data_IF_714193712998
#
_entry.id   IF_714193712998
#
_cell.length_a   1.000
_cell.length_b   1.000
_cell.length_c   1.000
_cell.angle_alpha   90.00
_cell.angle_beta   90.00
_cell.angle_gamma   90.00
#
_symmetry.space_group_name_H-M   'P 1'
#
loop_
_entity.id
_entity.type
_entity.pdbx_description
1 polymer ?
#
# COMPACT_ATOMS: atom_id res chain seq x y z
N UNK A 1 -14.26 -13.71 27.74
CA UNK A 1 -14.62 -14.80 27.87
C UNK A 1 -16.08 -14.20 27.50
N UNK A 2 -17.02 -15.75 26.85
CA UNK A 2 -17.93 -15.76 26.93
C UNK A 2 -18.95 -16.90 27.35
N UNK A 3 -19.77 -16.60 28.15
CA UNK A 3 -20.41 -17.81 29.23
C UNK A 3 -21.33 -17.87 28.54
N UNK A 4 -22.09 -19.28 28.12
CA UNK A 4 -24.12 -19.56 28.42
C UNK A 4 -24.30 -21.09 29.34
N UNK A 5 -25.23 -20.57 30.10
CA UNK A 5 -26.04 -21.38 31.00
C UNK A 5 -26.91 -22.40 29.72
N UNK A 6 -26.87 -23.46 30.04
CA UNK A 6 -27.84 -24.64 29.91
C UNK A 6 -27.83 -25.17 28.16
N UNK A 7 -26.53 -25.69 28.16
CA UNK A 7 -25.60 -25.76 26.71
C UNK A 7 -25.89 -27.25 26.18
N UNK A 8 -26.78 -28.04 26.98
CA UNK A 8 -27.20 -29.47 26.57
C UNK A 8 -25.84 -30.54 27.33
N UNK A 9 -25.81 -30.77 25.90
CA UNK A 9 -24.41 -31.76 25.68
C UNK A 9 -23.30 -31.50 25.25
N UNK A 10 -22.91 -30.32 24.80
CA UNK A 10 -22.11 -29.61 24.31
C UNK A 10 -21.27 -29.15 25.26
N UNK A 11 -19.75 -29.76 25.76
CA UNK A 11 -18.96 -29.52 26.87
C UNK A 11 -17.95 -29.43 26.71
N UNK A 12 -17.62 -28.78 25.55
CA UNK A 12 -16.24 -28.30 24.52
C UNK A 12 -16.50 -26.73 24.81
N UNK A 13 -14.97 -26.04 24.59
CA UNK A 13 -14.40 -24.78 24.57
C UNK A 13 -14.44 -25.06 23.36
N UNK A 14 -14.44 -23.09 22.22
CA UNK A 14 -14.25 -22.76 21.86
C UNK A 14 -12.97 -21.69 21.88
N UNK A 15 -12.03 -21.92 21.38
CA UNK A 15 -11.03 -21.40 21.60
C UNK A 15 -10.20 -20.86 19.87
N UNK A 16 -10.59 -19.20 20.15
CA UNK A 16 -10.43 -18.32 18.73
C UNK A 16 -9.27 -17.63 19.29
N UNK A 17 -7.73 -17.74 18.58
CA UNK A 17 -6.49 -16.74 18.43
C UNK A 17 -6.96 -15.57 17.43
N UNK A 18 -7.28 -14.85 17.70
CA UNK A 18 -7.49 -13.38 16.74
C UNK A 18 -6.31 -12.18 17.15
N UNK A 19 -5.26 -12.52 17.75
CA UNK A 19 -4.34 -11.72 17.90
C UNK A 19 -3.45 -10.93 16.80
N UNK A 20 -3.69 -11.67 15.52
CA UNK A 20 -3.01 -11.04 14.29
C UNK A 20 -4.41 -10.16 13.26
N UNK A 21 -5.40 -10.37 13.48
CA UNK A 21 -6.45 -9.42 13.18
C UNK A 21 -6.61 -8.08 13.24
N UNK A 22 -5.56 -7.05 12.99
CA UNK A 22 -6.21 -6.03 13.13
C UNK A 22 -5.26 -4.90 12.27
N UNK A 23 -5.49 -3.23 12.58
CA UNK A 23 -4.96 -2.35 11.73
C UNK A 23 -4.32 -1.81 12.69
N UNK A 24 -3.23 -1.66 12.70
CA UNK A 24 -2.08 -0.62 13.32
C UNK A 24 -2.50 0.64 13.13
N UNK A 25 -3.60 1.75 13.98
CA UNK A 25 -3.60 3.10 13.94
C UNK A 25 -2.73 4.06 15.44
N UNK A 26 -1.38 4.66 14.64
CA UNK A 26 -0.38 5.25 15.79
C UNK A 26 -0.02 3.96 16.64
N UNK A 27 -0.71 4.49 17.72
CA UNK A 27 -0.18 3.80 19.07
C UNK A 27 -1.40 2.51 19.34
N UNK A 28 -1.90 2.50 18.94
CA UNK A 28 -3.74 1.67 19.44
C UNK A 28 -3.66 0.66 17.86
N UNK A 29 -4.27 -0.66 18.19
CA UNK A 29 -4.77 -1.54 17.39
C UNK A 29 -6.00 -1.58 17.23
N UNK A 30 -6.35 -1.28 16.06
CA UNK A 30 -8.51 -0.93 15.91
C UNK A 30 -8.40 -2.86 14.95
N UNK A 31 -9.26 -3.32 14.91
CA UNK A 31 -10.17 -4.52 14.87
C UNK A 31 -10.83 -3.61 13.24
N UNK A 32 -10.67 -4.41 12.31
CA UNK A 32 -11.23 -4.24 11.21
C UNK A 32 -12.97 -5.02 10.83
N UNK A 33 -13.92 -4.60 10.01
CA UNK A 33 -14.64 -5.18 10.11
C UNK A 33 -14.81 -6.48 9.47
N UNK A 34 -13.99 -6.81 8.48
CA UNK A 34 -13.34 -8.35 8.49
C UNK A 34 -13.09 -8.95 9.21
N UNK A 35 -12.26 -8.38 10.21
CA UNK A 35 -11.54 -9.24 10.97
C UNK A 35 -12.80 -9.74 12.63
N UNK A 36 -13.45 -8.64 12.73
CA UNK A 36 -14.93 -9.00 13.05
C UNK A 36 -15.85 -10.04 12.81
N UNK A 37 -16.00 -9.62 11.35
CA UNK A 37 -17.21 -10.53 10.61
C UNK A 37 -16.31 -12.39 11.23
N UNK A 38 -15.39 -12.49 10.78
CA UNK A 38 -14.29 -13.85 10.62
C UNK A 38 -14.83 -14.05 12.10
N UNK A 39 -13.98 -13.43 13.14
CA UNK A 39 -14.53 -13.95 14.49
C UNK A 39 -16.11 -14.34 14.86
N UNK A 40 -17.14 -13.42 14.20
CA UNK A 40 -18.53 -13.64 14.11
C UNK A 40 -19.07 -15.03 13.54
N UNK A 41 -18.30 -15.21 12.42
CA UNK A 41 -18.42 -16.18 11.59
C UNK A 41 -18.13 -17.47 12.03
N UNK A 42 -16.86 -17.72 12.57
CA UNK A 42 -16.04 -18.84 13.20
C UNK A 42 -17.11 -18.81 14.78
N UNK A 43 -17.70 -18.00 15.46
CA UNK A 43 -18.24 -18.37 16.71
C UNK A 43 -19.66 -18.83 16.43
N UNK A 44 -20.37 -18.61 15.49
CA UNK A 44 -21.83 -18.95 15.27
C UNK A 44 -21.49 -19.75 14.32
N UNK A 45 -20.49 -20.51 13.96
CA UNK A 45 -20.94 -21.94 13.12
C UNK A 45 -19.56 -22.97 13.73
N UNK A 46 -18.72 -22.24 15.07
CA UNK A 46 -18.03 -23.23 15.85
C UNK A 46 -17.32 -23.61 14.92
N UNK A 47 -16.54 -23.50 13.83
CA UNK A 47 -15.54 -23.78 13.44
C UNK A 47 -14.51 -23.97 13.60
N UNK A 48 -13.19 -25.45 13.43
CA UNK A 48 -11.78 -25.48 13.31
C UNK A 48 -11.49 -24.73 12.07
N UNK A 49 -10.61 -23.68 12.19
CA UNK A 49 -9.74 -23.25 11.32
C UNK A 49 -8.09 -23.02 12.10
N UNK A 50 -7.75 -23.75 11.07
CA UNK A 50 -6.07 -23.43 11.04
C UNK A 50 -5.20 -22.18 11.90
N UNK A 51 -4.30 -22.72 12.80
CA UNK A 51 -3.91 -21.48 13.07
C UNK A 51 -4.98 -20.14 13.61
N UNK A 52 -6.12 -20.45 13.66
CA UNK A 52 -7.06 -19.54 14.09
C UNK A 52 -7.94 -19.96 15.22
N UNK A 53 -8.67 -21.13 14.95
CA UNK A 53 -9.71 -21.53 16.09
C UNK A 53 -9.78 -23.14 15.98
N UNK A 54 -9.85 -24.11 17.62
CA UNK A 54 -10.34 -24.54 17.99
C UNK A 54 -11.20 -25.53 18.90
N UNK A 55 -12.09 -26.19 18.82
CA UNK A 55 -13.09 -26.93 19.94
C UNK A 55 -11.74 -27.93 20.59
N UNK A 56 -12.17 -27.37 21.70
CA UNK A 56 -11.16 -28.34 22.84
C UNK A 56 -12.47 -29.00 24.05
N UNK A 57 -12.02 -30.40 24.05
CA UNK A 57 -13.03 -30.93 24.52
C UNK A 57 -12.70 -30.57 26.29
N UNK A 58 -13.47 -30.94 27.19
CA UNK A 58 -13.21 -31.06 28.78
C UNK A 58 -12.30 -31.68 28.97
N UNK A 59 -12.04 -32.87 28.44
CA UNK A 59 -11.23 -33.35 29.00
C UNK A 59 -9.71 -33.05 29.01
N UNK A 60 -9.36 -32.75 27.30
CA UNK A 60 -7.86 -31.89 27.00
C UNK A 60 -7.29 -30.64 28.10
N UNK A 61 -9.14 -29.73 28.00
CA UNK A 61 -8.72 -28.94 29.34
C UNK A 61 -8.41 -29.22 30.97
N UNK A 62 -9.18 -30.42 31.25
CA UNK A 62 -8.64 -31.14 32.44
C UNK A 62 -6.90 -31.55 32.56
N UNK A 63 -6.62 -32.00 31.41
CA UNK A 63 -5.19 -32.74 31.18
C UNK A 63 -4.30 -31.26 31.24
N UNK A 64 -4.55 -30.04 30.93
CA UNK A 64 -4.05 -29.20 30.66
C UNK A 64 -4.54 -28.04 32.14
N UNK A 65 -4.38 -29.03 33.28
CA UNK A 65 -5.06 -28.36 34.51
C UNK A 65 -6.26 -27.04 34.41
N UNK A 66 -7.17 -27.34 33.77
CA UNK A 66 -7.59 -25.83 33.38
C UNK A 66 -7.16 -24.55 33.21
N UNK A 67 -5.87 -24.87 32.74
CA UNK A 67 -5.17 -23.25 32.00
C UNK A 67 -5.80 -22.84 30.20
N UNK A 68 -6.31 -21.77 30.56
CA UNK A 68 -7.16 -21.59 29.34
C UNK A 68 -6.17 -20.62 28.50
N UNK A 69 -5.17 -20.93 28.77
CA UNK A 69 -3.70 -20.13 27.60
C UNK A 69 -4.29 -20.30 25.93
N UNK A 70 -4.54 -19.30 25.19
CA UNK A 70 -4.60 -19.72 23.97
C UNK A 70 -3.60 -20.33 22.93
N UNK A 71 -2.65 -20.28 23.55
CA UNK A 71 -1.29 -20.79 22.78
C UNK A 71 -1.23 -22.44 23.53
N UNK A 72 -2.12 -22.70 23.89
CA UNK A 72 -1.81 -24.38 24.16
C UNK A 72 -2.75 -24.71 23.67
N UNK A 73 -3.54 -24.38 22.75
CA UNK A 73 -4.78 -25.09 21.92
C UNK A 73 -4.39 -24.92 20.72
N UNK A 74 -3.99 -23.45 20.33
CA UNK A 74 -4.26 -22.63 18.64
C UNK A 74 -3.38 -22.08 18.62
N UNK A 75 -2.12 -22.77 17.66
CA UNK A 75 -0.63 -22.30 17.48
C UNK A 75 -0.86 -21.49 16.07
N UNK A 76 -0.81 -20.07 16.56
CA UNK A 76 -0.90 -18.71 15.48
C UNK A 76 0.78 -18.92 15.41
N UNK A 77 1.79 -19.11 15.70
CA UNK A 77 2.87 -18.78 15.42
C UNK A 77 3.42 -19.04 13.88
N UNK A 78 3.93 -18.01 13.52
CA UNK A 78 4.59 -18.29 11.99
C UNK A 78 5.83 -19.58 12.04
N UNK A 79 5.96 -20.11 11.07
CA UNK A 79 7.12 -21.17 10.86
C UNK A 79 8.11 -20.42 10.78
N UNK A 80 9.40 -20.70 12.00
CA UNK A 80 10.58 -20.73 12.24
C UNK A 80 10.98 -20.54 10.50
N UNK A 81 12.03 -19.19 10.50
CA UNK A 81 12.66 -19.25 9.20
C UNK A 81 13.81 -20.00 9.45
N UNK A 82 14.02 -21.07 8.48
CA UNK A 82 14.55 -22.26 8.46
C UNK A 82 16.09 -21.77 7.64
N UNK A 83 17.04 -22.34 7.05
CA UNK A 83 18.41 -22.23 6.22
C UNK A 83 18.48 -23.49 6.15
N UNK A 84 18.80 -23.74 4.91
CA UNK A 84 18.91 -25.08 4.48
C UNK A 84 21.25 -24.67 4.27
N UNK A 85 21.58 -25.69 4.81
CA UNK A 85 22.87 -25.38 4.64
C UNK A 85 23.66 -25.86 3.33
N UNK A 86 23.23 -26.91 2.53
CA UNK A 86 23.33 -27.30 1.26
C UNK A 86 23.02 -26.13 0.20
N UNK A 87 22.07 -25.82 0.17
CA UNK A 87 21.42 -24.84 -0.61
C UNK A 87 22.53 -23.18 -0.26
N UNK A 88 22.47 -22.74 0.84
CA UNK A 88 23.74 -21.70 1.40
C UNK A 88 25.10 -22.18 0.89
N UNK A 89 25.91 -23.09 0.79
CA UNK A 89 26.65 -23.32 0.46
C UNK A 89 27.13 -23.50 -1.32
N UNK A 90 25.59 -24.43 -2.16
CA UNK A 90 26.15 -24.64 -3.46
C UNK A 90 24.74 -23.57 -3.90
N UNK A 91 23.98 -23.21 -4.04
CA UNK A 91 23.04 -22.58 -4.68
C UNK A 91 21.28 -23.74 -4.46
N UNK A 92 20.26 -22.89 -4.98
CA UNK A 92 19.35 -23.83 -5.28
C UNK A 92 19.01 -23.81 -3.98
N UNK A 93 17.17 -23.93 -4.28
CA UNK A 93 16.20 -24.07 -3.62
C UNK A 93 15.36 -25.14 -3.30
N UNK A 94 15.31 -25.47 -1.34
CA UNK A 94 15.11 -26.82 -0.73
C UNK A 94 13.67 -27.07 -1.74
N UNK A 95 13.32 -27.82 -1.78
CA UNK A 95 11.89 -28.58 -2.31
C UNK A 95 11.19 -28.21 -1.21
N UNK A 96 11.39 -28.69 0.40
CA UNK A 96 10.63 -28.60 1.17
C UNK A 96 10.18 -27.40 1.24
N UNK A 97 11.10 -26.04 1.36
CA UNK A 97 10.61 -24.65 1.86
C UNK A 97 9.24 -23.94 0.58
N UNK A 98 10.12 -24.89 -0.95
CA UNK A 98 8.50 -24.72 -2.32
C UNK A 98 7.38 -25.99 -1.68
N UNK A 99 7.10 -26.51 -0.98
CA UNK A 99 6.20 -27.01 -0.03
C UNK A 99 5.20 -26.35 0.71
N UNK A 100 6.07 -25.31 1.66
CA UNK A 100 5.45 -24.28 2.03
C UNK A 100 4.42 -23.38 1.43
N UNK A 101 4.49 -23.39 0.02
CA UNK A 101 3.70 -22.90 -1.00
C UNK A 101 2.76 -23.49 -1.04
N UNK A 102 2.32 -24.88 -0.59
CA UNK A 102 1.45 -25.38 -1.17
C UNK A 102 0.06 -25.09 -1.62
N UNK A 103 -0.42 -23.82 -0.43
CA UNK A 103 -1.88 -23.49 -1.25
C UNK A 103 -1.55 -23.18 -3.00
N UNK A 104 -0.67 -22.04 -3.07
CA UNK A 104 -0.44 -21.75 -4.49
C UNK A 104 -0.21 -22.93 -5.05
N UNK A 105 0.16 -23.74 -5.23
CA UNK A 105 0.57 -24.81 -6.22
C UNK A 105 -0.49 -26.00 -6.13
N UNK A 106 -1.78 -25.81 -5.50
CA UNK A 106 -3.27 -26.56 -5.36
C UNK A 106 -3.66 -25.79 -6.38
N UNK A 107 -3.65 -24.38 -6.34
CA UNK A 107 -4.48 -23.83 -7.26
C UNK A 107 -4.19 -23.45 -8.33
N UNK A 108 -2.87 -23.34 -8.67
CA UNK A 108 -1.63 -23.32 -10.03
C UNK A 108 -1.09 -24.58 -9.96
N UNK A 109 -1.77 -25.51 -10.42
CA UNK A 109 -0.88 -26.94 -10.73
C UNK A 109 0.33 -27.46 -11.83
N UNK A 110 0.14 -26.55 -12.85
CA UNK A 110 1.41 -26.58 -13.25
C UNK A 110 2.26 -25.63 -13.37
N UNK A 111 1.81 -24.32 -12.41
CA UNK A 111 2.94 -23.30 -11.94
C UNK A 111 4.59 -23.55 -11.72
N UNK A 112 4.50 -24.79 -11.13
CA UNK A 112 5.41 -25.30 -10.47
C UNK A 112 6.64 -26.17 -10.91
N UNK A 113 5.71 -26.34 -12.01
CA UNK A 113 6.46 -27.50 -12.98
C UNK A 113 7.64 -26.62 -14.33
N UNK A 114 6.65 -25.78 -14.37
CA UNK A 114 7.57 -24.32 -15.55
C UNK A 114 7.82 -23.32 -15.27
N UNK A 115 8.17 -23.56 -13.59
CA UNK A 115 8.89 -22.49 -13.14
C UNK A 115 10.34 -22.91 -13.05
N UNK A 116 10.13 -24.06 -12.48
CA UNK A 116 11.70 -25.26 -11.89
C UNK A 116 12.20 -26.50 -12.52
N UNK A 117 11.33 -26.59 -13.53
CA UNK A 117 11.47 -27.94 -14.45
C UNK A 117 11.13 -29.29 -13.38
N UNK A 118 11.65 -30.33 -13.74
CA UNK A 118 11.04 -31.77 -13.48
C UNK A 118 11.28 -32.03 -11.84
N UNK A 119 10.35 -32.01 -11.43
CA UNK A 119 9.74 -31.67 -9.72
C UNK A 119 10.95 -32.87 -9.00
N UNK A 120 11.72 -33.62 -9.19
CA UNK A 120 12.50 -34.69 -8.65
C UNK A 120 13.50 -34.66 -7.84
N UNK A 121 14.13 -33.66 -7.97
CA UNK A 121 15.10 -33.06 -7.02
C UNK A 121 15.24 -32.42 -5.74
N UNK A 122 16.15 -32.53 -4.72
CA UNK A 122 16.07 -32.24 -4.01
C UNK A 122 16.26 -30.98 -3.47
N UNK A 123 16.86 -30.33 -4.74
CA UNK A 123 17.21 -28.63 -4.48
C UNK A 123 17.01 -28.36 -6.05
N UNK A 124 16.34 -27.39 -5.96
CA UNK A 124 15.65 -27.17 -7.37
C UNK A 124 16.04 -25.24 -7.98
N UNK A 125 16.30 -25.32 -9.46
CA UNK A 125 16.70 -23.45 -9.52
C UNK A 125 15.37 -23.04 -10.62
N UNK A 126 15.14 -22.22 -10.85
CA UNK A 126 14.34 -21.73 -11.71
C UNK A 126 14.98 -22.12 -12.76
N UNK A 127 14.00 -22.20 -13.82
CA UNK A 127 14.33 -22.39 -15.12
C UNK A 127 13.91 -21.20 -15.90
N UNK A 128 13.66 -20.31 -15.47
CA UNK A 128 13.22 -19.05 -16.10
C UNK A 128 14.38 -17.91 -15.54
N UNK A 129 14.66 -16.69 -16.37
CA UNK A 129 15.37 -15.63 -16.11
C UNK A 129 14.28 -14.23 -15.34
N UNK A 130 13.07 -14.36 -16.02
CA UNK A 130 12.11 -13.67 -15.79
C UNK A 130 10.97 -14.11 -14.76
N UNK A 131 11.15 -14.27 -13.06
CA UNK A 131 9.85 -15.00 -12.08
C UNK A 131 8.80 -14.23 -12.45
N UNK A 132 8.53 -13.00 -12.64
CA UNK A 132 7.60 -12.48 -12.49
C UNK A 132 6.87 -12.62 -13.47
N UNK A 133 7.46 -12.02 -14.83
CA UNK A 133 6.75 -12.18 -16.87
C UNK A 133 6.90 -13.60 -16.46
N UNK A 134 7.02 -15.18 -15.94
CA UNK A 134 6.84 -16.64 -16.38
C UNK A 134 5.83 -16.39 -15.63
N UNK A 135 5.85 -15.66 -14.60
CA UNK A 135 4.16 -16.57 -13.45
C UNK A 135 3.29 -15.58 -14.57
N UNK A 136 3.20 -14.16 -14.98
CA UNK A 136 1.86 -13.48 -15.14
C UNK A 136 1.17 -14.05 -16.74
N UNK A 137 2.29 -14.43 -17.34
CA UNK A 137 1.83 -15.34 -18.69
C UNK A 137 1.22 -16.27 -18.33
N UNK A 138 1.41 -17.19 -17.33
CA UNK A 138 1.85 -19.23 -17.20
C UNK A 138 -0.10 -18.51 -16.62
N UNK A 139 -0.73 -19.84 -18.01
CA UNK A 139 -1.78 -20.15 -18.14
C UNK A 139 -2.65 -20.60 -16.88
N UNK A 140 -1.90 -21.22 -15.65
CA UNK A 140 -3.03 -21.10 -14.72
C UNK A 140 -2.90 -19.68 -14.13
N UNK A 141 -2.58 -18.73 -13.86
CA UNK A 141 -2.57 -17.38 -13.31
C UNK A 141 -3.50 -16.60 -14.40
N UNK A 142 -3.28 -16.97 -15.80
CA UNK A 142 -3.95 -16.26 -16.67
C UNK A 142 -5.65 -16.97 -16.68
N UNK A 143 -6.06 -17.87 -16.34
CA UNK A 143 -7.08 -19.13 -15.91
C UNK A 143 -7.52 -18.35 -14.98
N UNK A 144 -7.15 -18.51 -13.58
CA UNK A 144 -7.37 -17.53 -12.39
C UNK A 144 -7.90 -15.94 -12.28
N UNK A 145 -7.43 -15.58 -13.16
CA UNK A 145 -7.76 -14.17 -13.35
C UNK A 145 -9.06 -13.75 -14.42
N UNK A 146 -9.12 -14.92 -15.83
CA UNK A 146 -10.77 -15.10 -16.14
C UNK A 146 -11.45 -15.73 -15.46
N UNK A 147 -11.50 -16.66 -14.37
CA UNK A 147 -12.55 -17.14 -13.82
C UNK A 147 -13.08 -16.17 -12.51
N UNK A 148 -12.24 -15.29 -12.03
CA UNK A 148 -12.56 -14.25 -11.30
C UNK A 148 -13.13 -13.31 -12.29
N UNK A 149 -12.93 -12.63 -13.12
CA UNK A 149 -13.27 -12.07 -14.20
C UNK A 149 -14.67 -12.30 -14.30
N UNK A 150 -15.44 -13.51 -15.11
CA UNK A 150 -16.77 -14.42 -15.06
C UNK A 150 -17.15 -14.05 -13.93
N UNK A 151 -17.07 -14.79 -13.10
CA UNK A 151 -17.62 -14.31 -11.79
C UNK A 151 -18.08 -13.40 -11.21
N UNK A 152 -17.69 -12.13 -11.28
CA UNK A 152 -17.37 -11.01 -10.94
C UNK A 152 -17.84 -9.78 -12.51
N UNK A 153 -18.12 -10.45 -13.43
CA UNK A 153 -18.72 -9.56 -14.66
C UNK A 153 -19.96 -8.78 -14.72
N UNK A 154 -20.76 -9.35 -13.86
CA UNK A 154 -22.01 -8.65 -14.01
C UNK A 154 -22.21 -7.92 -12.64
N UNK A 155 -21.06 -7.88 -11.82
CA UNK A 155 -20.86 -7.02 -10.64
C UNK A 155 -21.25 -5.60 -10.56
N UNK A 156 -20.69 -4.80 -11.80
CA UNK A 156 -21.11 -3.63 -11.46
C UNK A 156 -22.54 -3.39 -12.20
N UNK A 157 -23.34 -4.44 -13.03
CA UNK A 157 -24.53 -4.12 -13.09
C UNK A 157 -25.25 -4.20 -12.26
N UNK A 158 -25.33 -5.41 -11.59
CA UNK A 158 -26.07 -5.67 -10.00
C UNK A 158 -25.90 -4.49 -8.68
N UNK A 159 -24.67 -4.82 -8.79
CA UNK A 159 -24.72 -2.93 -7.87
C UNK A 159 -24.77 -2.11 -8.26
N UNK A 160 -25.39 -1.79 -9.72
CA UNK A 160 -25.83 -0.57 -10.23
C UNK A 160 -27.49 -1.12 -9.54
N UNK A 161 -28.34 -1.38 -10.26
CA UNK A 161 -29.45 -2.27 -10.40
C UNK A 161 -30.07 -1.91 -8.81
N UNK A 162 -29.06 -2.64 -7.84
CA UNK A 162 -29.51 -2.95 -6.58
C UNK A 162 -29.23 -1.73 -5.29
N UNK A 163 -28.58 -0.48 -6.18
CA UNK A 163 -28.23 0.71 -5.24
C UNK A 163 -28.80 2.05 -5.97
N UNK A 164 -28.84 2.17 -7.69
CA UNK A 164 -29.08 3.29 -8.38
C UNK A 164 -29.82 3.32 -9.00
N UNK A 165 -30.25 1.85 -9.69
CA UNK A 165 -31.58 1.46 -10.81
C UNK A 165 -32.78 1.34 -10.16
N UNK A 166 -32.69 0.95 -8.78
CA UNK A 166 -33.77 0.83 -8.16
C UNK A 166 -34.52 1.85 -7.19
N UNK A 167 -35.82 2.48 -6.70
CA UNK A 167 -35.99 3.13 -5.49
C UNK A 167 -35.48 3.49 -4.35
N UNK A 168 -34.28 4.08 -4.59
CA UNK A 168 -33.30 4.81 -3.58
C UNK A 168 -34.27 4.23 -1.92
N UNK A 169 -35.40 5.17 -1.82
CA UNK A 169 -35.91 5.72 -0.83
C UNK A 169 -36.18 4.21 -0.15
N UNK A 170 -36.39 2.83 -0.66
CA UNK A 170 -37.05 1.58 -0.10
C UNK A 170 -35.98 0.98 0.37
N UNK A 171 -34.59 1.14 0.34
CA UNK A 171 -33.59 0.49 0.36
C UNK A 171 -33.35 0.81 2.01
N UNK A 172 -33.20 -0.87 2.52
CA UNK A 172 -32.32 -0.91 4.03
C UNK A 172 -31.24 -0.90 4.03
N UNK A 173 -31.08 -0.01 4.23
CA UNK A 173 -29.16 0.67 4.37
C UNK A 173 -28.21 -0.96 5.15
N UNK A 174 -29.31 -1.62 6.76
CA UNK A 174 -28.45 -2.51 6.94
C UNK A 174 -28.46 -3.47 5.99
N UNK A 175 -29.81 -4.01 6.19
CA UNK A 175 -30.08 -5.33 5.18
C UNK A 175 -29.28 -5.40 3.40
N UNK A 176 -29.15 -3.92 3.09
CA UNK A 176 -28.55 -4.20 1.76
C UNK A 176 -26.64 -4.48 1.95
N UNK A 177 -26.27 -4.03 2.89
CA UNK A 177 -24.91 -4.47 3.42
C UNK A 177 -24.41 -6.19 3.31
N UNK A 178 -25.85 -6.80 4.12
CA UNK A 178 -25.07 -8.13 3.84
C UNK A 178 -26.08 -8.57 3.11
N UNK A 179 -26.93 -8.68 2.14
CA UNK A 179 -27.17 -8.96 1.12
C UNK A 179 -26.32 -9.05 -0.31
N UNK A 180 -25.52 -7.37 -0.30
CA UNK A 180 -24.26 -7.20 -0.76
C UNK A 180 -22.86 -8.25 -0.69
N UNK A 181 -22.66 -8.54 0.73
CA UNK A 181 -21.74 -9.19 1.01
C UNK A 181 -21.75 -10.90 1.15
N UNK A 182 -23.34 -10.88 0.89
CA UNK A 182 -23.83 -12.57 0.63
C UNK A 182 -23.22 -12.84 -0.34
N UNK A 183 -23.74 -12.04 -1.46
CA UNK A 183 -23.66 -11.77 -2.88
C UNK A 183 -22.08 -12.15 -3.54
N UNK A 184 -21.41 -11.25 -3.01
CA UNK A 184 -19.31 -11.32 -2.78
C UNK A 184 -19.19 -12.96 -2.78
N UNK A 185 -19.69 -13.17 -1.69
CA UNK A 185 -19.15 -14.58 -0.77
C UNK A 185 -19.36 -15.76 -1.58
N UNK A 186 -20.88 -15.15 -2.46
CA UNK A 186 -21.88 -16.87 -3.45
C UNK A 186 -20.47 -17.04 -4.20
N UNK A 187 -19.98 -15.29 -4.68
CA UNK A 187 -19.51 -15.28 -5.80
C UNK A 187 -17.92 -15.86 -6.19
N UNK A 188 -17.31 -15.87 -4.93
CA UNK A 188 -16.23 -16.55 -4.13
C UNK A 188 -15.91 -17.41 -3.77
N UNK A 189 -17.29 -18.00 -3.94
CA UNK A 189 -17.13 -19.54 -3.14
C UNK A 189 -15.74 -20.55 -3.91
N UNK A 190 -16.02 -20.23 -5.13
CA UNK A 190 -15.42 -21.60 -6.24
C UNK A 190 -14.13 -20.57 -6.52
N UNK A 191 -13.52 -19.53 -5.82
CA UNK A 191 -12.45 -19.33 -6.45
C UNK A 191 -11.18 -19.11 -5.27
N UNK A 192 -10.42 -20.23 -5.97
CA UNK A 192 -8.84 -20.99 -4.87
C UNK A 192 -8.08 -19.29 -4.75
N UNK A 193 -7.76 -19.54 -2.80
CA UNK A 193 -6.73 -18.33 -2.92
C UNK A 193 -7.25 -17.03 -2.19
N UNK A 194 -8.54 -16.83 -2.76
CA UNK A 194 -9.18 -15.21 -2.00
C UNK A 194 -9.49 -15.49 -0.94
N UNK A 195 -9.21 -14.72 0.10
CA UNK A 195 -9.81 -14.28 1.21
C UNK A 195 -11.32 -13.35 0.87
N UNK A 196 -12.42 -14.10 1.67
CA UNK A 196 -13.46 -13.52 1.73
C UNK A 196 -13.78 -12.51 2.30
N UNK A 197 -12.90 -12.59 3.15
CA UNK A 197 -12.80 -11.77 3.95
C UNK A 197 -12.74 -10.13 4.01
N UNK A 198 -11.13 -10.08 3.16
CA UNK A 198 -10.65 -9.38 2.71
C UNK A 198 -11.70 -8.27 1.49
N UNK A 199 -11.97 -9.46 0.98
CA UNK A 199 -13.43 -8.94 -0.07
C UNK A 199 -14.68 -7.81 0.70
N UNK A 200 -14.96 -8.46 1.40
CA UNK A 200 -15.51 -7.78 2.73
C UNK A 200 -15.11 -6.97 2.74
N UNK A 201 -14.03 -6.18 3.75
CA UNK A 201 -13.55 -5.11 3.88
C UNK A 201 -13.26 -4.29 2.78
N UNK A 202 -13.44 -4.73 1.81
CA UNK A 202 -12.93 -3.80 0.25
C UNK A 202 -15.14 -2.98 0.22
N UNK A 203 -15.54 -3.57 0.79
CA UNK A 203 -17.19 -3.61 0.18
C UNK A 203 -17.46 -2.38 2.03
N UNK A 204 -17.16 -2.97 2.76
CA UNK A 204 -17.27 -2.25 4.52
C UNK A 204 -16.40 -0.68 3.92
N UNK A 205 -15.20 -0.67 3.81
CA UNK A 205 -14.66 0.42 3.25
C UNK A 205 -15.44 1.90 2.39
N UNK A 206 -16.11 1.49 1.81
CA UNK A 206 -17.13 2.27 0.72
C UNK A 206 -18.50 2.09 1.47
N UNK A 207 -18.81 1.34 2.16
CA UNK A 207 -19.98 1.43 2.70
C UNK A 207 -20.71 2.26 3.50
N UNK A 208 -19.74 2.80 4.98
CA UNK A 208 -19.88 4.03 5.44
C UNK A 208 -20.12 4.97 4.92
N UNK A 209 -19.37 5.40 3.22
CA UNK A 209 -19.88 6.44 2.56
C UNK A 209 -21.24 6.60 1.82
N UNK A 210 -21.53 5.12 0.70
CA UNK A 210 -22.84 4.53 0.27
C UNK A 210 -24.24 5.28 1.16
N UNK A 211 -24.01 4.53 2.45
CA UNK A 211 -25.00 4.48 3.90
C UNK A 211 -25.10 6.07 3.74
N UNK A 212 -23.97 7.12 4.23
CA UNK A 212 -24.57 8.29 4.35
C UNK A 212 -25.45 8.94 3.29
N UNK A 213 -24.84 8.79 1.89
CA UNK A 213 -25.33 9.27 0.82
C UNK A 213 -26.45 8.54 0.72
N UNK A 214 -26.96 7.40 0.60
CA UNK A 214 -28.58 7.01 0.60
C UNK A 214 -29.36 7.51 1.57
N UNK A 215 -28.58 7.65 3.07
CA UNK A 215 -29.54 8.44 4.20
C UNK A 215 -30.17 9.67 3.75
N UNK A 216 -29.14 10.71 3.20
CA UNK A 216 -30.16 11.54 2.26
C UNK A 216 -30.45 11.81 1.50
N UNK A 217 -30.28 10.75 0.76
CA UNK A 217 -30.98 10.85 -0.36
C UNK A 217 -32.63 10.28 -0.32
N UNK A 218 -32.60 9.60 0.76
CA UNK A 218 -33.53 8.79 1.63
C UNK A 218 -34.78 9.86 2.68
N UNK A 219 -33.78 10.85 3.27
CA UNK A 219 -34.78 12.02 4.18
C UNK A 219 -34.98 13.35 2.79
N UNK A 220 -34.10 13.37 2.25
CA UNK A 220 -34.10 15.09 1.37
C UNK A 220 -34.80 15.13 -0.34
N UNK A 221 -34.85 13.66 -0.37
CA UNK A 221 -34.97 13.08 -1.88
C UNK A 221 -34.11 13.31 -2.87
N UNK A 222 -34.24 12.75 -4.16
CA UNK A 222 -32.97 12.58 -5.26
C UNK A 222 -32.44 14.33 -5.70
N UNK A 223 -33.22 15.04 -5.28
CA UNK A 223 -32.87 16.52 -5.40
C UNK A 223 -31.47 16.56 -4.45
N UNK A 224 -31.09 15.95 -3.45
CA UNK A 224 -30.18 16.36 -2.52
C UNK A 224 -28.97 16.37 -3.44
N UNK A 225 -29.04 15.83 -4.31
CA UNK A 225 -27.48 15.77 -4.99
C UNK A 225 -27.20 16.44 -6.24
N UNK A 226 -28.05 17.56 -6.73
CA UNK A 226 -27.61 18.40 -7.07
C UNK A 226 -27.29 19.92 -6.13
N UNK A 227 -27.11 19.97 -4.94
CA UNK A 227 -27.21 20.55 -3.97
C UNK A 227 -25.37 20.52 -3.28
N UNK A 228 -25.20 21.73 -2.72
CA UNK A 228 -23.60 22.49 -2.68
C UNK A 228 -23.62 22.44 -1.44
N UNK A 229 -22.93 22.52 -0.10
CA UNK A 229 -22.80 22.71 0.97
C UNK A 229 -21.68 24.13 1.00
N UNK A 230 -21.70 25.19 1.95
CA UNK A 230 -20.38 25.25 2.37
C UNK A 230 -19.75 24.83 3.06
N UNK A 231 -18.16 25.04 2.46
CA UNK A 231 -16.97 24.05 2.66
C UNK A 231 -16.31 24.91 4.18
N UNK A 232 -16.86 24.30 5.33
CA UNK A 232 -16.17 25.03 6.44
C UNK A 232 -14.98 24.31 7.07
N UNK A 233 -13.70 25.41 6.99
CA UNK A 233 -12.25 24.78 7.42
C UNK A 233 -12.11 25.87 8.43
N UNK A 234 -11.35 25.09 9.60
CA UNK A 234 -10.88 25.38 10.85
C UNK A 234 -9.74 26.03 10.40
N UNK A 235 -9.53 27.42 10.33
CA UNK A 235 -7.93 28.42 10.53
C UNK A 235 -7.47 28.68 11.52
N UNK A 236 -6.43 28.51 12.13
CA UNK A 236 -5.93 29.63 13.01
C UNK A 236 -5.11 30.86 12.72
N UNK A 237 -6.13 32.06 13.66
CA UNK A 237 -5.54 33.15 13.73
C UNK A 237 -5.90 33.36 15.15
N UNK A 238 -4.42 34.71 14.99
CA UNK A 238 -4.31 35.08 16.19
C UNK A 238 -4.24 33.77 18.16
N UNK A 239 -3.36 32.79 17.79
CA UNK A 239 -4.22 31.18 18.71
C UNK A 239 -5.28 31.25 19.14
N UNK A 240 -5.76 31.71 17.90
CA UNK A 240 -7.57 30.87 17.93
C UNK A 240 -8.40 30.20 16.83
N UNK A 241 -8.72 28.86 17.01
CA UNK A 241 -9.39 28.35 15.96
C UNK A 241 -10.79 29.31 15.78
N UNK A 242 -10.93 29.75 14.08
CA UNK A 242 -12.13 30.43 13.17
C UNK A 242 -12.29 29.32 12.45
N UNK A 243 -13.82 28.77 12.30
CA UNK A 243 -14.26 28.44 11.24
C UNK A 243 -14.49 29.41 10.24
N UNK A 244 -13.81 29.25 9.44
CA UNK A 244 -13.62 30.51 7.89
C UNK A 244 -14.67 29.46 6.70
N UNK A 245 -15.40 29.71 5.79
CA UNK A 245 -15.80 29.23 4.50
C UNK A 245 -14.61 29.39 3.41
N UNK A 246 -14.54 28.21 3.02
CA UNK A 246 -13.40 28.07 1.56
C UNK A 246 -13.99 27.21 0.79
N UNK A 247 -14.65 27.81 0.01
CA UNK A 247 -15.62 27.47 -1.11
C UNK A 247 -16.69 26.30 -1.10
N UNK A 248 -17.23 25.73 -1.60
CA UNK A 248 -18.23 24.96 -1.71
C UNK A 248 -17.63 23.57 -1.88
N UNK A 249 -18.82 22.44 -1.21
CA UNK A 249 -18.61 20.76 -1.34
C UNK A 249 -19.72 20.45 -2.02
N UNK A 250 -19.79 19.00 -2.78
CA UNK A 250 -20.99 18.70 -3.11
C UNK A 250 -21.60 17.98 -1.71
N UNK A 251 -23.19 18.29 -1.81
CA UNK A 251 -23.90 17.26 -0.51
C UNK A 251 -23.44 15.76 -0.80
N UNK A 252 -23.95 15.68 -1.95
CA UNK A 252 -24.16 13.99 -2.15
C UNK A 252 -22.49 13.92 -3.02
N UNK A 253 -22.39 14.90 -4.55
CA UNK A 253 -21.79 14.22 -5.57
C UNK A 253 -20.24 14.94 -5.20
N UNK A 254 -19.48 14.31 -4.98
CA UNK A 254 -17.90 15.13 -4.61
C UNK A 254 -17.71 15.90 -6.14
N UNK A 255 -16.84 17.29 -5.79
CA UNK A 255 -16.52 18.03 -7.06
C UNK A 255 -14.90 17.35 -7.19
N UNK A 256 -14.19 16.55 -6.99
CA UNK A 256 -13.45 16.33 -7.53
C UNK A 256 -13.72 15.16 -8.75
N UNK A 257 -14.79 14.44 -8.74
CA UNK A 257 -15.53 13.48 -9.60
C UNK A 257 -15.84 14.17 -11.01
N UNK A 258 -16.64 15.54 -10.67
CA UNK A 258 -17.58 16.73 -11.30
C UNK A 258 -16.19 17.51 -12.14
N UNK A 259 -15.31 17.47 -11.61
CA UNK A 259 -13.94 18.44 -11.76
C UNK A 259 -13.38 17.49 -13.02
N UNK A 260 -12.75 16.23 -13.06
CA UNK A 260 -12.41 14.99 -13.53
C UNK A 260 -13.29 14.83 -14.90
N UNK A 261 -14.78 15.05 -14.95
CA UNK A 261 -15.48 14.80 -15.83
C UNK A 261 -15.68 16.14 -16.97
N UNK A 262 -15.71 17.06 -16.06
CA UNK A 262 -16.22 18.20 -17.22
C UNK A 262 -15.05 19.24 -17.08
N UNK A 263 -14.14 19.64 -16.58
CA UNK A 263 -13.22 20.31 -16.27
C UNK A 263 -11.85 20.07 -16.10
N UNK A 264 -11.44 19.06 -16.75
CA UNK A 264 -9.88 18.04 -17.12
C UNK A 264 -8.96 19.05 -16.94
N UNK A 265 -9.43 19.87 -18.09
CA UNK A 265 -8.56 21.05 -18.81
C UNK A 265 -7.47 22.13 -17.69
N UNK A 266 -8.43 22.71 -16.96
CA UNK A 266 -8.33 23.38 -16.18
C UNK A 266 -8.22 22.96 -14.68
N UNK A 267 -8.48 21.46 -14.29
CA UNK A 267 -7.70 20.71 -13.34
C UNK A 267 -6.07 19.71 -13.66
N UNK A 268 -6.11 19.71 -15.01
CA UNK A 268 -4.42 18.97 -15.54
C UNK A 268 -3.79 20.52 -15.14
N UNK A 269 -4.54 21.69 -15.50
CA UNK A 269 -3.58 23.17 -15.37
C UNK A 269 -3.11 23.31 -13.95
N UNK A 270 -4.08 23.24 -12.87
CA UNK A 270 -3.78 23.55 -11.31
C UNK A 270 -3.13 22.50 -10.99
N UNK A 271 -3.00 21.16 -11.55
CA UNK A 271 -1.90 19.88 -11.14
C UNK A 271 -0.45 20.28 -11.61
N UNK A 272 -0.57 21.16 -12.83
CA UNK A 272 0.88 21.52 -13.67
C UNK A 272 1.32 22.79 -12.48
N UNK A 273 0.55 23.48 -12.15
CA UNK A 273 0.91 24.51 -11.15
C UNK A 273 1.73 24.03 -10.13
N UNK A 274 0.82 23.23 -9.34
CA UNK A 274 1.14 22.73 -7.98
C UNK A 274 2.18 21.88 -8.33
N UNK A 275 2.98 20.76 -9.29
CA UNK A 275 3.83 20.58 -9.89
C UNK A 275 4.63 20.99 -9.84
N UNK A 276 4.93 22.50 -10.48
CA UNK A 276 5.63 23.13 -10.58
C UNK A 276 6.11 24.18 -9.16
N UNK A 277 5.44 23.99 -8.20
CA UNK A 277 5.26 24.76 -6.87
C UNK A 277 6.87 23.51 -5.97
N UNK A 278 6.26 22.37 -6.11
CA UNK A 278 7.08 21.11 -5.79
C UNK A 278 8.45 21.20 -6.16
N UNK A 279 8.46 21.37 -7.41
CA UNK A 279 9.88 21.68 -8.46
C UNK A 279 10.63 22.83 -7.96
N UNK A 280 9.95 23.76 -7.44
CA UNK A 280 10.31 24.76 -7.11
C UNK A 280 11.30 24.88 -5.39
N UNK A 281 10.32 24.04 -4.85
CA UNK A 281 10.51 23.33 -3.34
C UNK A 281 12.17 22.61 -3.40
N UNK A 282 12.38 21.66 -4.37
CA UNK A 282 13.83 21.22 -4.40
C UNK A 282 14.16 21.77 -5.30
N UNK A 283 14.46 23.12 -5.77
CA UNK A 283 15.51 23.59 -6.43
C UNK A 283 15.87 24.51 -5.34
N UNK A 284 15.29 25.11 -4.20
CA UNK A 284 15.44 26.04 -3.27
C UNK A 284 16.57 24.89 -2.45
N UNK A 285 16.47 23.59 -2.43
CA UNK A 285 16.90 22.73 -1.62
C UNK A 285 18.27 22.59 -2.09
N UNK A 286 18.36 22.44 -2.92
CA UNK A 286 19.47 22.65 -4.69
C UNK A 286 20.43 23.77 -4.35
N UNK A 287 19.50 24.94 -4.37
CA UNK A 287 20.09 26.33 -4.43
C UNK A 287 21.30 26.38 -2.22
N UNK A 288 20.23 25.82 -1.48
CA UNK A 288 20.96 26.00 -0.47
C UNK A 288 22.15 24.64 -0.03
N UNK A 289 21.68 23.54 -0.53
CA UNK A 289 23.04 22.20 -0.50
C UNK A 289 24.59 23.24 -1.25
N UNK A 290 23.85 23.98 -2.02
CA UNK A 290 25.19 24.39 -2.86
C UNK A 290 25.88 25.90 -2.56
N UNK A 291 25.64 26.15 -1.31
CA UNK A 291 26.46 27.02 -0.23
C UNK A 291 27.13 26.37 0.74
N UNK A 292 28.34 26.88 0.62
CA UNK A 292 29.55 26.97 1.91
C UNK A 292 28.52 27.22 3.22
N UNK A 293 29.09 25.95 4.14
CA UNK A 293 28.59 25.99 5.51
C UNK A 293 28.80 27.38 6.36
N UNK A 294 30.13 28.13 5.64
CA UNK A 294 30.08 29.48 6.28
C UNK A 294 29.34 30.68 5.69
N UNK A 295 28.57 30.23 4.48
CA UNK A 295 27.21 30.96 3.65
C UNK A 295 26.09 30.77 3.96
N UNK A 296 25.76 29.78 4.37
CA UNK A 296 24.65 29.38 5.00
C UNK A 296 24.54 29.88 7.04
N UNK A 297 25.70 30.20 7.12
CA UNK A 297 25.28 31.26 8.70
C UNK A 297 24.96 32.56 8.49
N UNK A 298 25.26 32.57 7.67
CA UNK A 298 24.99 34.62 7.24
C UNK A 298 23.42 34.69 6.86
N UNK A 299 23.11 35.85 7.12
CA UNK A 299 21.85 36.54 7.62
C UNK A 299 20.51 35.77 6.44
N UNK A 300 21.05 35.87 5.41
CA UNK A 300 19.93 35.68 4.17
C UNK A 300 19.37 33.85 4.07
N UNK A 301 20.36 33.06 5.42
CA UNK A 301 19.32 31.83 5.71
C UNK A 301 18.96 31.98 7.04
N UNK A 302 17.90 31.16 7.07
CA UNK A 302 17.42 31.14 8.91
C UNK A 302 18.28 30.64 9.54
N UNK A 303 18.41 30.50 11.05
CA UNK A 303 18.96 30.05 11.88
C UNK A 303 18.92 28.10 12.02
N UNK A 304 17.99 27.38 11.31
CA UNK A 304 17.78 25.74 11.29
C UNK A 304 18.92 25.60 9.91
N UNK A 305 19.13 26.64 9.40
CA UNK A 305 19.90 26.03 7.76
C UNK A 305 18.82 25.47 6.38
N UNK A 306 17.61 25.93 6.84
CA UNK A 306 16.50 24.75 5.91
C UNK A 306 15.84 25.85 4.92
N UNK A 307 16.30 27.20 5.00
CA UNK A 307 15.38 28.03 4.22
C UNK A 307 16.17 29.53 4.07
N UNK A 308 15.69 30.33 2.89
CA UNK A 308 16.28 31.94 2.60
C UNK A 308 15.24 32.38 3.07
N UNK A 309 16.17 33.72 3.74
CA UNK A 309 14.88 34.82 4.46
C UNK A 309 15.05 35.99 3.31
N UNK A 310 13.84 35.95 2.64
CA UNK A 310 13.83 36.59 1.42
C UNK A 310 13.97 37.86 1.66
N UNK A 311 14.07 38.94 2.63
CA UNK A 311 14.27 40.42 2.99
C UNK A 311 15.44 40.16 2.99
N UNK A 312 16.52 39.66 3.99
CA UNK A 312 18.05 39.63 3.76
C UNK A 312 18.38 39.17 2.23
N UNK A 313 17.76 38.12 1.67
CA UNK A 313 18.53 38.14 0.57
C UNK A 313 18.32 39.23 -0.08
N UNK A 314 17.15 40.20 -0.69
CA UNK A 314 17.08 41.45 -1.30
C UNK A 314 18.29 42.10 -0.88
N UNK A 315 18.53 42.67 0.40
CA UNK A 315 19.37 43.31 1.00
C UNK A 315 21.15 43.14 0.45
N UNK A 316 21.20 41.47 0.56
CA UNK A 316 22.56 40.67 0.40
C UNK A 316 22.99 41.02 -1.32
N UNK A 317 21.91 41.03 -2.17
CA UNK A 317 22.00 41.52 -3.40
C UNK A 317 22.07 43.02 -3.85
N UNK A 318 21.99 43.86 -3.26
CA UNK A 318 21.96 45.28 -2.99
C UNK A 318 23.39 45.59 -2.34
N UNK A 319 23.57 44.79 -1.27
CA UNK A 319 25.09 45.82 -0.71
C UNK A 319 26.15 45.25 -1.36
N UNK A 320 25.70 43.76 -2.10
CA UNK A 320 27.13 43.19 -2.65
C UNK A 320 27.93 42.97 -1.71
N UNK A 321 28.14 42.42 -0.67
CA UNK A 321 28.75 41.93 0.36
C UNK A 321 28.43 40.39 0.62
N UNK A 322 28.38 39.70 -0.62
CA UNK A 322 28.94 38.53 -0.80
C UNK A 322 29.76 38.19 -2.31
N UNK A 323 30.63 36.79 -2.66
CA UNK A 323 31.07 36.71 -4.00
C UNK A 323 30.11 36.79 -4.81
N UNK A 324 30.41 37.09 -6.12
CA UNK A 324 29.59 37.01 -7.45
C UNK A 324 28.75 35.91 -7.62
N UNK A 325 29.39 34.54 -7.41
CA UNK A 325 28.64 33.39 -7.17
C UNK A 325 27.58 33.25 -6.23
N UNK A 326 27.62 33.68 -5.11
CA UNK A 326 27.11 33.82 -4.19
C UNK A 326 25.63 34.74 -4.48
N UNK A 327 26.27 35.63 -5.64
CA UNK A 327 24.93 36.54 -5.92
C UNK A 327 24.13 35.97 -6.73
N UNK A 328 24.83 35.26 -7.81
CA UNK A 328 24.00 34.20 -9.05
C UNK A 328 23.37 33.75 -8.24
N UNK A 329 23.63 32.71 -7.04
CA UNK A 329 22.40 31.94 -6.59
C UNK A 329 21.39 32.34 -5.81
N UNK A 330 21.53 33.69 -4.98
CA UNK A 330 20.53 34.71 -4.57
C UNK A 330 19.71 35.08 -5.42
N UNK A 331 20.32 35.80 -6.47
CA UNK A 331 19.30 36.10 -7.78
C UNK A 331 18.37 35.10 -7.98
N UNK A 332 19.17 33.47 -8.48
CA UNK A 332 17.97 32.25 -8.84
C UNK A 332 16.87 32.31 -8.19
N UNK A 333 17.66 32.27 -6.52
CA UNK A 333 16.20 32.24 -5.52
C UNK A 333 15.21 33.06 -5.66
N UNK A 334 15.49 34.83 -6.06
CA UNK A 334 14.50 35.52 -5.84
C UNK A 334 14.13 35.73 -7.26
N UNK A 335 14.26 34.88 -8.13
CA UNK A 335 13.59 34.67 -9.31
C UNK A 335 12.41 33.58 -8.83
N UNK A 336 12.88 32.39 -8.77
CA UNK A 336 11.81 31.15 -7.66
C UNK A 336 11.12 31.81 -7.31
N UNK A 337 11.12 33.08 -6.70
CA UNK A 337 10.31 33.41 -5.22
C UNK A 337 9.22 33.90 -6.16
N UNK A 338 9.52 34.79 -6.92
CA UNK A 338 8.54 35.62 -8.04
C UNK A 338 7.78 34.52 -8.58
N UNK A 339 8.57 33.94 -9.24
CA UNK A 339 7.53 32.44 -9.66
C UNK A 339 6.42 31.75 -9.17
N UNK A 340 6.57 31.19 -7.62
CA UNK A 340 6.27 30.53 -6.80
C UNK A 340 4.92 31.19 -6.22
N UNK A 341 5.35 32.66 -5.71
CA UNK A 341 4.53 34.00 -5.77
C UNK A 341 3.43 34.08 -6.91
N UNK A 342 3.81 33.65 -7.94
CA UNK A 342 2.66 34.27 -8.93
C UNK A 342 2.16 33.14 -9.62
N UNK A 343 2.65 31.63 -9.26
CA UNK A 343 1.85 30.78 -8.92
C UNK A 343 0.83 29.82 -7.82
N UNK A 344 1.62 30.77 -7.11
CA UNK A 344 0.51 30.54 -5.52
C UNK A 344 -1.08 31.11 -5.57
N UNK A 345 -0.85 32.25 -6.45
CA UNK A 345 -2.01 33.30 -6.58
C UNK A 345 -2.90 32.71 -7.76
N UNK A 346 -2.32 32.51 -8.52
CA UNK A 346 -2.76 31.54 -10.02
C UNK A 346 -3.39 30.67 -9.93
N UNK A 347 -2.94 29.76 -8.78
CA UNK A 347 -3.46 28.04 -7.90
C UNK A 347 -4.81 28.97 -7.34
N UNK A 348 -4.63 30.16 -6.65
CA UNK A 348 -5.81 29.97 -5.83
C UNK A 348 -7.06 30.83 -6.52
N UNK A 349 -7.09 31.85 -7.62
CA UNK A 349 -7.58 32.41 -8.36
C UNK A 349 -8.19 31.25 -9.54
N UNK A 350 -7.33 30.56 -10.18
CA UNK A 350 -8.17 29.27 -10.87
C UNK A 350 -8.79 28.07 -10.08
N UNK A 351 -8.50 27.73 -8.51
CA UNK A 351 -9.03 26.90 -8.49
C UNK A 351 -10.58 27.83 -7.42
N UNK A 352 -10.53 28.78 -7.20
CA UNK A 352 -11.99 29.43 -6.91
C UNK A 352 -12.63 29.42 -7.83
N UNK A 353 -12.30 29.76 -9.39
CA UNK A 353 -13.24 30.02 -10.40
C UNK A 353 -13.28 28.48 -10.87
N UNK A 354 -12.66 27.45 -10.81
CA UNK A 354 -12.76 26.17 -10.71
C UNK A 354 -14.08 25.78 -9.97
N UNK A 355 -13.78 26.12 -8.62
CA UNK A 355 -15.10 25.63 -7.19
C UNK A 355 -16.34 26.23 -8.28
N UNK A 356 -16.47 27.44 -8.82
CA UNK A 356 -17.51 28.30 -8.94
C UNK A 356 -18.10 27.53 -9.89
N UNK A 357 -17.39 26.74 -10.95
CA UNK A 357 -17.97 26.73 -12.04
C UNK A 357 -18.34 25.11 -11.64
N UNK A 358 -17.78 24.54 -10.84
CA UNK A 358 -17.94 23.12 -10.38
C UNK A 358 -19.75 23.00 -9.90
N UNK A 359 -19.48 23.93 -9.07
CA UNK A 359 -20.72 24.02 -8.54
C UNK A 359 -22.00 24.45 -9.32
N UNK A 360 -22.17 25.16 -10.46
CA UNK A 360 -23.27 25.57 -11.08
C UNK A 360 -23.25 24.25 -12.39
N UNK A 361 -22.41 23.53 -12.53
CA UNK A 361 -22.46 22.37 -12.68
C UNK A 361 -23.22 21.26 -12.13
N UNK A 362 -22.93 21.44 -11.03
CA UNK A 362 -23.83 20.27 -10.07
C UNK A 362 -24.94 20.62 -9.97
N UNK A 363 -25.07 21.98 -9.60
CA UNK A 363 -26.90 22.44 -9.63
C UNK A 363 -27.73 22.29 -10.83
N UNK A 364 -26.93 22.01 -12.24
CA UNK A 364 -27.81 21.76 -13.46
C UNK A 364 -27.66 20.54 -13.94
N UNK A 365 -26.75 18.96 -13.34
CA UNK A 365 -26.91 17.97 -13.60
C UNK A 365 -28.51 17.42 -13.71
N UNK A 366 -28.67 16.58 -14.86
CA UNK A 366 -29.64 15.84 -15.26
C UNK A 366 -29.65 14.71 -14.20
N UNK A 367 -30.70 13.80 -14.15
CA UNK A 367 -30.79 12.80 -13.29
C UNK A 367 -30.01 11.76 -13.53
N UNK A 368 -29.92 11.31 -15.30
CA UNK A 368 -29.71 10.51 -15.81
C UNK A 368 -27.14 10.46 -15.31
N UNK A 369 -27.25 11.88 -15.52
CA UNK A 369 -25.56 12.25 -14.79
C UNK A 369 -25.47 12.06 -13.61
N UNK A 370 -26.40 12.32 -12.62
CA UNK A 370 -26.32 11.95 -11.03
C UNK A 370 -26.09 10.52 -11.09
N UNK A 371 -26.71 9.49 -11.74
CA UNK A 371 -26.74 7.96 -11.54
C UNK A 371 -25.38 8.03 -11.81
N UNK A 372 -24.93 8.63 -13.35
CA UNK A 372 -23.46 8.09 -14.16
C UNK A 372 -22.53 8.78 -12.60
N UNK A 373 -22.59 9.66 -11.90
CA UNK A 373 -21.90 10.16 -10.48
C UNK A 373 -21.85 9.49 -9.16
N UNK A 374 -23.16 8.79 -9.42
CA UNK A 374 -23.28 7.91 -8.01
C UNK A 374 -22.56 6.79 -8.75
N UNK A 375 -22.81 6.04 -9.55
CA UNK A 375 -21.80 4.56 -10.04
C UNK A 375 -19.88 4.99 -9.57
N UNK A 376 -20.21 6.51 -10.23
CA UNK A 376 -18.42 6.53 -9.96
C UNK A 376 -18.39 6.92 -8.74
N UNK A 377 -18.79 7.25 -8.01
CA UNK A 377 -18.69 7.14 -6.78
C UNK A 377 -18.86 6.19 -5.77
N UNK A 378 -19.67 5.27 -5.85
CA UNK A 378 -20.29 4.10 -4.82
C UNK A 378 -19.62 2.72 -5.44
N UNK A 379 -20.03 2.40 -7.03
CA UNK A 379 -19.95 1.08 -7.73
C UNK A 379 -18.20 1.11 -7.92
N UNK A 380 -17.83 2.11 -8.54
CA UNK A 380 -16.43 2.20 -9.32
C UNK A 380 -15.32 1.78 -8.10
N UNK A 381 -14.99 2.59 -7.06
CA UNK A 381 -14.12 1.70 -6.34
C UNK A 381 -14.16 0.66 -5.80
N UNK A 382 -15.58 -0.25 -5.23
CA UNK A 382 -15.59 -1.39 -5.04
C UNK A 382 -15.08 -2.42 -5.86
N UNK A 383 -15.89 -2.07 -7.23
CA UNK A 383 -15.20 -2.94 -8.18
C UNK A 383 -13.83 -3.21 -8.82
N UNK A 384 -12.84 -1.53 -8.54
CA UNK A 384 -11.79 -1.89 -8.89
C UNK A 384 -10.62 -2.15 -7.65
N UNK A 385 -11.18 -1.79 -6.71
CA UNK A 385 -10.31 -3.06 -5.47
C UNK A 385 -10.67 -4.03 -5.25
N UNK A 386 -11.97 -4.68 -5.88
CA UNK A 386 -11.85 -6.16 -5.27
C UNK A 386 -11.16 -6.83 -7.09
N UNK A 387 -11.11 -6.00 -7.92
CA UNK A 387 -10.47 -6.67 -9.00
C UNK A 387 -8.78 -6.63 -9.01
N UNK A 388 -8.39 -6.24 -7.88
CA UNK A 388 -7.08 -5.85 -7.50
C UNK A 388 -6.85 -7.31 -6.74
N UNK A 389 -7.59 -8.10 -6.19
CA UNK A 389 -7.15 -9.20 -5.41
C UNK A 389 -6.17 -10.27 -5.96
N UNK A 390 -7.03 -10.39 -7.14
CA UNK A 390 -6.45 -11.71 -7.66
C UNK A 390 -5.16 -11.09 -7.88
N UNK A 391 -4.57 -10.27 -8.72
CA UNK A 391 -3.54 -9.37 -9.15
C UNK A 391 -2.91 -9.35 -7.69
N UNK A 392 -3.17 -9.26 -6.58
CA UNK A 392 -2.14 -8.76 -5.43
C UNK A 392 -1.96 -10.52 -4.60
N UNK A 393 -2.72 -11.29 -4.75
CA UNK A 393 -2.36 -12.77 -4.44
C UNK A 393 -1.08 -13.28 -5.43
N UNK A 394 -1.03 -13.06 -6.53
CA UNK A 394 0.12 -12.94 -7.67
C UNK A 394 1.39 -12.20 -7.46
N UNK A 395 1.15 -10.88 -7.02
CA UNK A 395 2.05 -10.83 -6.75
C UNK A 395 2.60 -10.89 -5.53
N UNK A 396 1.84 -11.25 -4.38
CA UNK A 396 2.06 -11.96 -3.26
C UNK A 396 3.27 -13.34 -3.18
N UNK A 397 2.67 -14.03 -4.34
CA UNK A 397 3.44 -15.48 -4.38
C UNK A 397 4.89 -15.27 -4.94
N UNK A 398 4.78 -14.08 -6.25
CA UNK A 398 6.36 -13.53 -6.59
C UNK A 398 7.39 -13.13 -5.43
N UNK A 399 6.92 -12.19 -5.30
CA UNK A 399 7.26 -11.66 -3.92
C UNK A 399 7.78 -12.67 -3.17
N UNK A 400 7.42 -13.53 -2.61
CA UNK A 400 7.55 -14.97 -1.98
C UNK A 400 8.73 -16.04 -2.68
N UNK A 401 8.57 -15.92 -3.90
CA UNK A 401 9.75 -16.84 -4.89
C UNK A 401 10.70 -16.04 -4.88
N UNK A 402 10.67 -14.62 -5.22
CA UNK A 402 12.21 -13.81 -5.45
C UNK A 402 12.63 -13.51 -3.66
N UNK A 403 12.05 -13.28 -2.46
CA UNK A 403 12.82 -14.08 -1.39
C UNK A 403 13.73 -15.46 -1.57
N UNK A 404 12.93 -16.52 -1.65
CA UNK A 404 13.46 -17.66 -1.67
C UNK A 404 14.79 -17.52 -2.90
N UNK A 405 14.60 -17.17 -4.08
CA UNK A 405 15.32 -17.04 -5.28
C UNK A 405 16.61 -16.04 -4.74
N UNK A 406 16.67 -15.06 -3.67
CA UNK A 406 17.51 -13.78 -3.45
C UNK A 406 18.31 -14.72 -1.94
N UNK A 407 17.71 -15.51 -1.13
CA UNK A 407 18.22 -15.99 0.41
C UNK A 407 18.98 -17.33 -0.46
N UNK A 408 19.11 -17.91 -1.78
CA UNK A 408 19.93 -18.49 -1.93
C UNK A 408 20.25 -18.23 -3.44
N UNK A 409 20.59 -17.36 -3.67
CA UNK A 409 21.36 -16.41 -4.80
C UNK A 409 22.89 -16.48 -5.03
N UNK A 410 22.84 -15.70 -3.61
CA UNK A 410 24.62 -16.11 -3.16
C UNK A 410 25.20 -16.72 -2.63
N UNK A 411 25.87 -17.94 -2.88
CA UNK A 411 26.63 -18.91 -2.26
C UNK A 411 27.80 -19.03 -1.80
N UNK A 412 28.28 -19.13 -0.57
CA UNK A 412 29.58 -19.37 0.18
C UNK A 412 30.77 -20.03 -0.58
N UNK A 413 30.48 -20.81 -1.73
CA UNK A 413 30.90 -21.01 -3.13
C UNK A 413 31.77 -19.60 -3.75
N UNK A 414 30.61 -18.99 -4.27
CA UNK A 414 31.03 -18.23 -5.01
C UNK A 414 31.77 -16.91 -3.77
N UNK A 415 30.98 -16.80 -2.96
CA UNK A 415 32.15 -15.83 -2.41
C UNK A 415 33.49 -16.04 -1.66
N UNK A 416 33.64 -17.27 -1.23
CA UNK A 416 34.96 -18.24 -1.62
C UNK A 416 36.06 -17.98 -2.71
N UNK A 417 35.23 -18.07 -4.10
CA UNK A 417 36.27 -18.06 -5.81
C UNK A 417 36.48 -16.08 -5.49
N UNK A 418 35.35 -15.63 -5.01
CA UNK A 418 35.60 -13.62 -5.48
C UNK A 418 36.83 -13.66 -4.31
N UNK A 419 36.63 -14.25 -3.34
CA UNK A 419 37.44 -13.51 -2.10
C UNK A 419 38.93 -14.05 -3.05
N UNK A 420 39.37 -15.07 -3.39
CA UNK A 420 40.34 -15.99 -4.02
C UNK A 420 40.82 -15.11 -5.43
N UNK A 421 39.59 -14.54 -5.89
CA UNK A 421 39.94 -13.95 -7.42
C UNK A 421 40.47 -12.75 -7.01
N UNK A 422 39.94 -11.88 -6.13
CA UNK A 422 40.74 -10.58 -5.32
C UNK A 422 41.55 -10.61 -4.45
N UNK A 423 41.66 -11.30 -3.97
CA UNK A 423 43.22 -11.89 -2.90
C UNK A 423 44.34 -12.17 -4.15
N UNK A 424 44.46 -12.66 -5.15
CA UNK A 424 45.11 -12.50 -6.52
C UNK A 424 45.27 -11.44 -7.32
N UNK A 425 44.06 -10.40 -7.79
CA UNK A 425 44.07 -9.41 -8.14
C UNK A 425 44.54 -8.42 -7.08
N UNK A 426 44.75 -8.39 -5.97
CA UNK A 426 45.33 -7.40 -5.30
C UNK A 426 47.06 -7.63 -5.16
N UNK A 427 47.37 -8.92 -5.04
CA UNK A 427 48.95 -9.62 -4.91
C UNK A 427 49.44 -8.91 -6.78
N UNK A 428 48.67 -9.03 -7.65
CA UNK A 428 48.95 -8.28 -8.92
C UNK A 428 49.16 -6.90 -8.70
N UNK A 429 48.62 -6.42 -8.43
CA UNK A 429 48.48 -4.96 -8.06
C UNK A 429 49.89 -4.45 -7.23
N UNK A 430 50.01 -5.21 -5.75
CA UNK A 430 51.34 -4.81 -5.25
C UNK A 430 52.58 -5.50 -6.14
N UNK A 431 52.63 -6.03 -6.51
CA UNK A 431 53.71 -6.06 -7.73
C UNK A 431 54.22 -4.91 -8.66
N UNK A 432 53.43 -3.95 -8.62
CA UNK A 432 53.80 -2.62 -9.13
C UNK A 432 54.04 -1.65 -8.34
N UNK A 433 53.97 -1.91 -7.13
CA UNK A 433 54.24 -1.06 -5.86
C UNK A 433 55.62 -0.88 -5.90
N UNK A 434 56.54 0.68 -5.28
CA UNK A 434 57.74 0.57 -5.33
C UNK A 434 58.01 1.15 -3.91
N UNK A 435 59.00 1.00 -3.15
CA UNK A 435 59.36 1.61 -1.93
C UNK A 435 60.77 0.95 -1.63
N UNK A 436 60.86 1.53 -0.36
CA UNK A 436 62.20 1.38 0.35
C UNK A 436 62.37 0.31 0.21
N UNK A 437 63.74 -0.73 1.21
CA UNK A 437 63.61 -2.28 1.46
C UNK A 437 62.83 -2.75 2.52
N UNK A 438 62.23 -1.74 3.23
CA UNK A 438 61.67 -2.18 4.40
C UNK A 438 60.08 -2.04 3.97
N UNK A 439 59.71 -1.26 3.39
CA UNK A 439 58.72 -0.93 2.56
C UNK A 439 58.29 -2.26 1.71
N UNK A 440 59.20 -2.51 0.86
CA UNK A 440 58.94 -4.04 -0.02
C UNK A 440 58.97 -5.23 0.92
N UNK A 441 59.30 -5.29 1.90
CA UNK A 441 59.39 -6.41 3.01
C UNK A 441 58.19 -6.80 3.48
N UNK A 442 57.27 -5.37 3.69
CA UNK A 442 56.17 -5.39 4.22
C UNK A 442 55.09 -6.11 3.28
N UNK A 443 55.55 -5.37 1.82
CA UNK A 443 54.28 -5.73 0.76
C UNK A 443 54.78 -7.39 0.18
N UNK A 444 55.77 -7.66 0.20
CA UNK A 444 55.97 -8.95 0.58
C UNK A 444 55.54 -9.98 1.47
N UNK A 445 54.93 -9.66 2.10
CA UNK A 445 54.48 -10.32 3.71
C UNK A 445 53.18 -10.52 3.82
N UNK A 446 52.50 -9.17 3.24
CA UNK A 446 51.49 -8.92 2.72
C UNK A 446 50.68 -9.87 1.78
N UNK A 447 51.59 -9.94 0.58
CA UNK A 447 51.27 -10.98 -0.61
C UNK A 447 51.12 -11.96 0.08
N UNK A 448 52.55 -12.61 0.93
CA UNK A 448 51.54 -14.20 1.54
C UNK A 448 50.63 -14.74 2.52
N UNK A 449 50.30 -13.40 3.10
CA UNK A 449 49.02 -13.26 3.99
C UNK A 449 47.68 -13.56 2.87
N UNK A 450 47.75 -12.83 1.62
CA UNK A 450 46.29 -12.61 0.74
C UNK A 450 46.43 -14.03 -0.17
N UNK A 451 47.51 -14.59 -0.36
CA UNK A 451 47.49 -15.77 -0.98
C UNK A 451 47.11 -17.01 -0.75
N UNK A 452 46.88 -17.10 0.76
CA UNK A 452 46.34 -18.41 1.33
C UNK A 452 47.63 -19.25 0.93
N UNK A 453 48.73 -19.20 1.60
CA UNK A 453 50.15 -20.33 1.58
C UNK A 453 50.30 -20.24 2.93
#
# INVERSE_FOLDING_TARGET
MVLKQQRGDCNDVLIIDASKGFEKIGKNNKLRSSDIKRIVDTVSARKNVDKFSRTVSREEIRKNDYNLNIPRYVDSSENAESWDIYASMFGGIPAKELDGLSTYWNAFPNLRSALFGDNGAEYVHFSVEDIKKAVHEHSDVTGFASLFETAFADLDTYLYDELIGCDQTAINTSKEESTLSDNIFARLADIPLVDVYEAYQILDNEWSRIAIDLEIIQTEGFGAARQVDPNMVIKRKDNKEIEVQEGWIGHVIPFGLVQSAYFFDELSKLNEYETRLSKIASEYEKLLDGLSEEDKSRAFVNDDKTAFVAAEVKKSIKVRDVEDEIIAVLKKYTDLAKEEKTLKKQIKEDNAALIIKTKAAIEQLTDEQIREFLKAKWITPVVTELFKLPVNIVNELISKLEVLSKKYETTFEEVDEEIKETEKSLCTMIDDLVGNDFDMQGLAELKKLLGGV
#
